data_IF_668877853839
#
_entry.id   IF_668877853839
#
_cell.length_a   1.000
_cell.length_b   1.000
_cell.length_c   1.000
_cell.angle_alpha   90.00
_cell.angle_beta   90.00
_cell.angle_gamma   90.00
#
_symmetry.space_group_name_H-M   'P 1'
#
loop_
_entity.id
_entity.type
_entity.pdbx_description
1 polymer ?
#
# COMPACT_ATOMS: atom_id res chain seq x y z
N UNK A 1 25.47 -36.35 -4.56
CA UNK A 1 24.80 -34.69 -5.43
C UNK A 1 24.18 -34.41 -5.27
N UNK A 2 23.30 -33.37 -4.41
CA UNK A 2 22.25 -32.82 -4.24
C UNK A 2 21.67 -32.20 -5.43
N UNK A 3 20.80 -32.17 -6.35
CA UNK A 3 19.90 -31.18 -7.65
C UNK A 3 19.88 -30.46 -6.49
N UNK A 4 20.33 -29.15 -5.92
CA UNK A 4 19.77 -27.95 -6.15
C UNK A 4 18.79 -27.92 -7.12
N UNK A 5 17.44 -28.08 -7.48
CA UNK A 5 16.57 -27.87 -8.27
C UNK A 5 16.31 -26.05 -7.53
N UNK A 6 17.14 -25.15 -8.95
CA UNK A 6 16.80 -23.63 -9.19
C UNK A 6 15.43 -23.55 -8.75
N UNK A 7 14.73 -23.05 -7.94
CA UNK A 7 13.44 -22.54 -8.08
C UNK A 7 13.45 -21.63 -9.08
N UNK A 8 11.94 -21.77 -10.41
CA UNK A 8 12.41 -20.99 -11.59
C UNK A 8 12.30 -19.63 -10.95
N UNK A 9 12.77 -18.68 -11.68
CA UNK A 9 12.63 -17.31 -11.38
C UNK A 9 11.55 -16.90 -11.93
N UNK A 10 10.52 -16.72 -10.34
CA UNK A 10 9.12 -16.40 -10.39
C UNK A 10 8.82 -15.34 -10.05
N UNK A 11 7.82 -14.95 -11.16
CA UNK A 11 7.55 -13.24 -10.25
C UNK A 11 6.94 -13.31 -8.90
N UNK A 12 7.14 -12.34 -7.67
CA UNK A 12 6.41 -12.42 -6.62
C UNK A 12 5.55 -11.54 -6.54
N UNK A 13 4.39 -11.72 -5.84
CA UNK A 13 3.23 -10.97 -6.06
C UNK A 13 2.10 -10.90 -4.41
N UNK A 14 1.76 -9.91 -4.07
CA UNK A 14 1.58 -9.24 -3.38
C UNK A 14 0.32 -8.52 -3.84
N UNK A 15 -1.11 -8.93 -3.59
CA UNK A 15 -2.35 -7.96 -3.89
C UNK A 15 -3.46 -7.80 -2.35
N UNK A 16 -3.47 -6.38 -2.35
CA UNK A 16 -4.37 -6.09 -0.99
C UNK A 16 -5.62 -5.67 -1.81
N UNK A 17 -6.73 -5.46 -1.22
CA UNK A 17 -7.98 -5.28 -1.10
C UNK A 17 -8.39 -5.13 -0.38
N UNK A 18 -9.34 -3.90 0.16
CA UNK A 18 -10.41 -3.07 1.14
C UNK A 18 -11.54 -2.73 0.03
N UNK A 19 -12.64 -3.60 0.49
CA UNK A 19 -14.39 -2.80 0.32
C UNK A 19 -15.31 -2.16 0.95
N UNK A 20 -14.28 -2.39 2.49
CA UNK A 20 -15.02 -1.65 3.32
C UNK A 20 -14.53 0.18 3.25
N UNK A 21 -15.66 0.71 3.62
CA UNK A 21 -15.21 1.91 3.97
C UNK A 21 -13.90 2.15 5.20
N UNK A 22 -12.45 3.50 4.98
CA UNK A 22 -11.98 3.73 5.84
C UNK A 22 -11.99 5.38 5.94
N UNK A 23 -11.96 6.11 7.08
CA UNK A 23 -12.00 7.33 7.11
C UNK A 23 -10.99 7.75 6.93
N UNK A 24 -10.75 9.20 5.87
CA UNK A 24 -9.45 10.04 6.21
C UNK A 24 -10.00 11.06 6.35
N UNK A 25 -9.48 12.08 7.86
CA UNK A 25 -9.83 13.17 8.57
C UNK A 25 -9.43 14.34 7.09
N UNK A 26 -10.61 14.99 8.00
CA UNK A 26 -10.26 16.53 7.41
C UNK A 26 -9.01 17.51 7.18
N UNK A 27 -8.34 17.90 6.24
CA UNK A 27 -7.51 18.69 5.85
C UNK A 27 -5.86 17.69 6.93
N UNK A 28 -6.17 16.36 6.69
CA UNK A 28 -5.08 15.39 7.63
C UNK A 28 -3.30 15.42 6.74
N UNK A 29 -2.77 15.42 7.35
CA UNK A 29 -1.36 15.16 6.46
C UNK A 29 -2.37 13.40 6.12
N UNK A 30 -1.42 13.08 4.85
CA UNK A 30 -1.17 12.06 3.78
C UNK A 30 -1.70 10.31 5.40
N UNK A 31 -2.64 9.99 5.25
CA UNK A 31 -2.83 8.63 6.02
C UNK A 31 -2.63 7.40 4.92
N UNK A 32 -1.89 6.71 5.97
CA UNK A 32 -2.17 4.99 5.06
C UNK A 32 -3.07 4.59 5.06
N UNK A 33 -2.92 3.72 3.81
CA UNK A 33 -4.55 2.58 3.68
C UNK A 33 -4.41 1.72 4.18
N UNK A 34 -5.29 1.48 4.69
CA UNK A 34 -5.13 0.08 5.72
C UNK A 34 -5.67 -0.54 5.07
N UNK A 35 -5.39 -2.30 4.90
CA UNK A 35 -5.92 -3.45 4.62
C UNK A 35 -6.10 -4.35 5.58
N UNK A 36 -7.26 -5.55 5.69
CA UNK A 36 -7.64 -6.78 6.25
C UNK A 36 -6.33 -7.45 5.83
N UNK A 37 -6.63 -8.74 6.94
CA UNK A 37 -5.34 -10.13 6.63
C UNK A 37 -6.11 -11.08 6.83
N UNK A 38 -5.79 -12.02 6.04
CA UNK A 38 -6.27 -13.40 6.25
C UNK A 38 -7.36 -13.56 5.02
N UNK A 39 -8.59 -14.42 5.02
CA UNK A 39 -9.39 -14.44 4.49
C UNK A 39 -10.37 -13.49 4.08
N UNK A 40 -10.06 -12.43 4.70
CA UNK A 40 -10.35 -11.07 4.14
C UNK A 40 -9.46 -10.47 2.88
N UNK A 41 -8.05 -11.04 3.36
CA UNK A 41 -7.33 -10.71 2.06
C UNK A 41 -7.26 -11.25 0.45
N UNK A 42 -7.13 -10.31 -0.45
CA UNK A 42 -6.81 -10.70 -1.62
C UNK A 42 -6.13 -11.81 -2.06
N UNK A 43 -4.71 -11.67 -2.42
CA UNK A 43 -3.69 -12.56 -1.99
C UNK A 43 -2.15 -12.05 -1.62
N UNK A 44 -1.89 -13.09 -0.69
CA UNK A 44 -0.33 -12.90 -0.28
C UNK A 44 0.72 -14.18 -0.30
N UNK A 45 0.53 -14.80 -1.55
CA UNK A 45 1.31 -16.12 -1.17
C UNK A 45 2.66 -15.84 -1.17
N UNK A 46 3.26 -14.96 -1.05
CA UNK A 46 4.91 -15.03 -0.59
C UNK A 46 5.32 -14.38 0.74
N UNK A 47 4.07 -14.13 1.54
CA UNK A 47 4.03 -13.41 3.15
C UNK A 47 4.56 -12.17 3.13
N UNK A 48 4.46 -11.45 2.55
CA UNK A 48 4.71 -9.79 2.32
C UNK A 48 3.56 -9.01 3.37
N UNK A 49 2.60 -9.67 3.51
CA UNK A 49 1.53 -8.66 4.35
C UNK A 49 1.04 -9.53 5.67
N UNK A 50 1.61 -9.60 6.89
CA UNK A 50 1.33 -10.37 7.77
C UNK A 50 1.34 -9.82 8.93
N UNK A 51 0.08 -10.44 10.52
CA UNK A 51 0.16 -9.50 11.45
C UNK A 51 1.07 -9.95 12.11
N UNK A 52 2.05 -10.34 11.77
CA UNK A 52 3.37 -10.66 12.61
C UNK A 52 4.60 -9.82 11.23
N UNK A 53 4.81 -8.73 11.81
CA UNK A 53 5.83 -8.23 11.38
C UNK A 53 7.41 -8.44 11.37
N UNK A 54 7.96 -8.08 10.31
CA UNK A 54 9.17 -8.76 10.38
C UNK A 54 10.29 -8.20 11.69
N UNK A 55 9.47 -6.96 12.11
CA UNK A 55 10.48 -6.26 13.19
C UNK A 55 9.60 -7.13 14.72
N UNK A 56 8.98 -7.78 14.30
CA UNK A 56 8.54 -8.28 16.15
C UNK A 56 7.16 -7.63 16.32
N UNK A 57 6.58 -6.83 15.61
CA UNK A 57 5.48 -6.20 16.17
C UNK A 57 3.90 -7.19 15.99
N UNK A 58 3.23 -7.29 16.87
CA UNK A 58 2.01 -8.06 16.27
C UNK A 58 0.78 -7.00 16.20
N UNK A 59 0.13 -6.90 14.78
CA UNK A 59 -1.10 -6.14 14.37
C UNK A 59 -2.38 -6.95 15.74
N UNK A 60 -3.34 -6.33 16.17
CA UNK A 60 -4.35 -6.85 16.81
C UNK A 60 -5.35 -6.23 16.43
N UNK A 61 -5.57 -5.13 15.96
CA UNK A 61 -6.68 -4.23 15.47
C UNK A 61 -6.46 -3.68 13.95
N UNK A 62 -6.81 -4.68 13.06
CA UNK A 62 -5.99 -3.85 11.88
C UNK A 62 -6.47 -3.11 11.35
N UNK A 63 -7.67 -2.57 11.38
CA UNK A 63 -8.48 -1.47 11.15
C UNK A 63 -8.08 0.13 11.53
N UNK A 64 -7.48 0.03 12.98
CA UNK A 64 -6.79 1.16 13.40
C UNK A 64 -5.43 1.62 13.90
N UNK A 65 -4.95 0.23 13.24
CA UNK A 65 -2.99 0.37 12.97
C UNK A 65 -2.60 0.66 10.92
N UNK A 66 -1.62 1.54 11.11
CA UNK A 66 -1.38 1.66 10.05
C UNK A 66 -0.35 0.75 9.78
N UNK A 67 -0.05 -0.01 10.58
CA UNK A 67 1.02 -0.93 10.07
C UNK A 67 0.09 -2.21 9.22
N UNK A 68 -1.44 -2.37 9.05
CA UNK A 68 -1.74 -3.20 8.52
C UNK A 68 -2.05 -2.60 6.84
N UNK A 69 -1.24 -1.28 6.70
CA UNK A 69 -1.41 -1.03 5.14
C UNK A 69 -0.03 -1.37 4.59
N UNK A 70 0.86 -1.63 4.94
CA UNK A 70 2.60 -2.24 4.82
C UNK A 70 2.71 -3.48 4.00
N UNK A 71 3.29 -3.29 2.91
CA UNK A 71 3.70 -4.61 2.42
C UNK A 71 5.10 -5.06 2.60
N UNK A 72 5.45 -5.84 3.05
CA UNK A 72 7.31 -6.12 2.92
C UNK A 72 7.80 -6.87 1.85
N UNK A 73 8.42 -6.03 0.90
CA UNK A 73 8.84 -7.39 0.04
C UNK A 73 9.58 -8.44 0.67
N UNK A 74 8.87 -9.46 -0.16
CA UNK A 74 9.31 -11.22 0.25
C UNK A 74 11.41 -11.36 -0.46
N UNK A 75 11.46 -10.49 -1.54
CA UNK A 75 12.72 -10.25 -1.80
C UNK A 75 12.82 -9.26 -2.52
N UNK A 76 14.42 -8.79 -2.66
CA UNK A 76 15.15 -7.53 -3.47
C UNK A 76 14.35 -7.57 -4.81
N UNK A 77 14.50 -6.57 -5.44
CA UNK A 77 14.65 -6.53 -6.78
C UNK A 77 13.72 -5.37 -8.15
N UNK A 78 13.20 -5.50 -9.10
CA UNK A 78 12.20 -4.50 -9.89
C UNK A 78 11.07 -4.64 -9.14
N UNK A 79 10.65 -3.49 -8.09
CA UNK A 79 9.13 -4.06 -7.97
C UNK A 79 8.06 -3.09 -9.20
N UNK A 80 6.99 -3.32 -9.67
CA UNK A 80 6.02 -2.62 -10.14
C UNK A 80 5.21 -2.46 -9.15
N UNK A 81 4.42 -1.58 -8.57
CA UNK A 81 3.44 -1.03 -7.90
C UNK A 81 2.27 -0.61 -8.29
N UNK A 82 0.98 -0.95 -8.25
CA UNK A 82 -0.52 -0.99 -8.23
C UNK A 82 -1.09 -0.15 -7.38
N UNK A 83 -2.26 0.89 -7.51
CA UNK A 83 -3.11 1.30 -6.64
C UNK A 83 -4.24 1.76 -7.44
N UNK A 84 -5.93 1.12 -6.78
CA UNK A 84 -6.82 1.93 -6.78
C UNK A 84 -7.29 3.07 -5.76
N UNK A 85 -7.63 3.82 -5.98
CA UNK A 85 -8.46 4.19 -4.45
C UNK A 85 -9.78 5.28 -5.17
N UNK A 86 -10.91 4.65 -4.66
CA UNK A 86 -12.15 4.80 -4.99
C UNK A 86 -12.22 5.89 -3.41
N UNK A 87 -13.18 6.61 -4.01
CA UNK A 87 -13.58 8.05 -2.77
C UNK A 87 -15.04 8.22 -3.09
N UNK A 88 -15.63 7.87 -2.02
CA UNK A 88 -16.81 8.48 -2.05
C UNK A 88 -16.94 10.18 -2.35
N UNK A 89 -17.90 10.71 -3.33
CA UNK A 89 -18.50 12.13 -3.98
C UNK A 89 -18.27 12.77 -2.53
N UNK A 90 -17.86 14.20 -2.76
CA UNK A 90 -17.19 15.23 -1.44
C UNK A 90 -17.41 17.01 -2.53
N UNK A 91 -16.54 17.89 -1.65
CA UNK A 91 -16.62 19.23 -1.87
C UNK A 91 -15.48 19.59 -1.50
N UNK A 92 -13.98 18.48 -1.72
CA UNK A 92 -12.71 18.93 -1.92
C UNK A 92 -12.26 19.08 -3.13
N UNK A 93 -11.31 20.70 -3.48
CA UNK A 93 -10.73 20.67 -4.81
C UNK A 93 -9.57 20.03 -5.25
N UNK A 94 -9.03 18.96 -3.84
CA UNK A 94 -7.79 18.06 -4.58
C UNK A 94 -7.89 16.93 -3.41
N UNK A 95 -7.74 16.03 -4.73
CA UNK A 95 -7.23 14.65 -4.29
C UNK A 95 -5.99 14.58 -4.12
N UNK A 96 -5.01 13.60 -2.97
CA UNK A 96 -3.46 13.86 -3.01
C UNK A 96 -3.24 12.16 -2.97
N UNK A 97 -2.33 11.05 -3.81
CA UNK A 97 -2.15 10.41 -3.11
C UNK A 97 -0.68 10.23 -3.22
N UNK A 98 0.27 9.33 -3.02
CA UNK A 98 1.75 8.56 -2.88
C UNK A 98 1.69 7.64 -3.05
N UNK A 99 3.03 7.12 -3.63
CA UNK A 99 3.47 5.56 -3.16
C UNK A 99 5.20 6.35 -1.96
N UNK A 100 5.23 5.47 -0.63
CA UNK A 100 6.08 5.76 0.13
C UNK A 100 6.99 4.33 0.34
N UNK A 101 8.04 4.54 0.59
CA UNK A 101 8.89 3.78 1.49
C UNK A 101 8.97 3.98 2.65
N UNK A 102 9.01 2.70 3.51
CA UNK A 102 8.95 3.40 5.00
C UNK A 102 7.99 4.45 5.62
N UNK A 103 6.98 4.48 5.29
CA UNK A 103 5.73 5.02 5.76
C UNK A 103 5.66 5.99 7.54
N UNK A 104 6.27 4.59 8.05
CA UNK A 104 5.86 4.67 9.70
C UNK A 104 7.33 5.02 10.62
N UNK A 105 9.01 5.24 9.54
CA UNK A 105 9.97 5.47 10.61
C UNK A 105 10.68 4.42 11.11
N UNK A 106 10.28 3.43 10.38
CA UNK A 106 10.86 1.90 10.89
C UNK A 106 12.40 1.70 10.18
N UNK A 107 12.76 2.23 9.55
CA UNK A 107 14.31 1.91 8.95
C UNK A 107 14.96 3.53 9.09
N UNK A 108 16.05 3.57 9.06
CA UNK A 108 16.70 4.87 8.80
C UNK A 108 16.99 5.48 7.58
N UNK A 109 15.92 5.51 6.70
CA UNK A 109 15.79 6.13 5.72
C UNK A 109 14.32 6.68 5.47
N UNK A 110 13.64 6.97 6.46
CA UNK A 110 11.90 6.80 6.56
C UNK A 110 11.73 8.20 5.45
N UNK A 111 10.02 7.92 5.03
CA UNK A 111 9.43 8.57 4.64
C UNK A 111 9.76 8.82 3.19
N UNK A 112 10.36 7.91 2.68
CA UNK A 112 10.69 8.16 0.94
C UNK A 112 9.71 7.93 0.35
N UNK A 113 9.28 9.64 -0.46
CA UNK A 113 7.88 9.34 -0.96
C UNK A 113 8.09 9.27 -2.48
N UNK A 114 7.55 8.27 -3.61
CA UNK A 114 7.61 8.55 -5.35
C UNK A 114 6.16 8.42 -5.90
N UNK A 115 6.00 8.93 -6.98
CA UNK A 115 5.22 9.02 -7.73
C UNK A 115 3.88 9.91 -7.19
N UNK A 116 4.41 10.94 -6.51
CA UNK A 116 3.05 11.76 -5.68
C UNK A 116 2.21 12.39 -6.40
N UNK A 117 1.13 12.38 -6.59
CA UNK A 117 0.34 12.90 -7.67
C UNK A 117 -1.25 13.80 -6.88
N UNK A 118 -1.70 14.30 -7.69
CA UNK A 118 -2.35 15.66 -7.20
C UNK A 118 -3.35 16.01 -7.99
N UNK A 119 -4.91 15.45 -7.92
CA UNK A 119 -5.59 15.77 -8.79
C UNK A 119 -6.76 16.51 -8.63
N UNK A 120 -7.47 17.46 -9.44
CA UNK A 120 -8.97 18.27 -9.11
C UNK A 120 -10.18 16.71 -8.86
N UNK A 121 -11.24 16.68 -8.66
CA UNK A 121 -12.23 15.87 -8.42
C UNK A 121 -12.61 16.10 -10.03
N UNK A 122 -13.14 14.28 -10.73
CA UNK A 122 -14.12 14.23 -11.27
C UNK A 122 -15.65 14.48 -11.16
N UNK A 123 -17.17 14.90 -11.48
CA UNK A 123 -18.12 14.68 -11.27
C UNK A 123 -17.99 13.54 -10.66
N UNK A 124 -18.97 13.07 -9.45
CA UNK A 124 -19.39 12.28 -8.81
C UNK A 124 -18.17 11.29 -7.77
N UNK A 125 -18.40 9.78 -8.08
CA UNK A 125 -17.62 9.01 -7.34
C UNK A 125 -15.88 9.25 -8.04
N UNK A 126 -15.17 9.61 -7.30
CA UNK A 126 -13.49 9.66 -7.85
C UNK A 126 -12.91 8.03 -7.91
N UNK A 127 -12.44 7.60 -8.97
CA UNK A 127 -12.19 6.34 -9.04
C UNK A 127 -10.88 6.67 -9.77
N UNK A 128 -9.78 6.46 -9.58
CA UNK A 128 -8.13 6.26 -9.86
C UNK A 128 -7.53 5.23 -9.76
N UNK A 129 -6.51 5.02 -10.84
CA UNK A 129 -5.75 4.14 -10.77
C UNK A 129 -4.33 4.60 -11.26
N UNK A 130 -3.27 4.04 -10.81
CA UNK A 130 -1.76 4.43 -10.85
C UNK A 130 -0.67 2.95 -10.39
N UNK A 131 0.08 3.00 -11.36
CA UNK A 131 1.11 2.25 -11.21
C UNK A 131 2.81 2.82 -11.34
N UNK A 132 3.67 2.33 -10.87
CA UNK A 132 4.96 3.01 -10.50
C UNK A 132 6.01 2.13 -10.71
N UNK A 133 7.31 1.71 -10.99
CA UNK A 133 8.52 1.04 -11.01
C UNK A 133 9.18 1.46 -10.10
N UNK A 134 9.67 0.61 -9.05
CA UNK A 134 10.99 0.84 -7.85
C UNK A 134 11.83 -0.14 -7.94
N UNK A 135 12.55 -0.21 -7.39
CA UNK A 135 13.80 -0.82 -6.39
C UNK A 135 13.19 -0.60 -5.24
N UNK A 136 12.70 -2.11 -4.58
CA UNK A 136 12.66 -2.68 -3.43
C UNK A 136 13.48 -3.88 -2.80
N UNK A 137 13.67 -3.34 -1.70
CA UNK A 137 14.22 -4.36 -0.47
C UNK A 137 13.43 -4.76 0.68
N UNK A 138 13.76 -6.08 1.20
CA UNK A 138 12.70 -6.71 1.97
C UNK A 138 13.07 -6.02 3.60
N UNK A 139 13.99 -5.16 3.48
CA UNK A 139 14.07 -4.84 4.74
C UNK A 139 13.24 -3.57 4.71
N UNK A 140 12.63 -3.09 3.99
CA UNK A 140 11.71 -1.64 3.76
C UNK A 140 10.32 -1.92 3.35
N UNK A 141 9.53 -1.69 4.09
CA UNK A 141 7.63 -1.65 3.81
C UNK A 141 7.46 -0.93 2.94
N UNK A 142 6.58 -1.26 1.97
CA UNK A 142 6.30 0.12 1.02
C UNK A 142 4.53 -0.09 1.92
N UNK A 143 3.83 1.34 1.31
CA UNK A 143 2.67 1.64 1.02
C UNK A 143 2.36 2.75 0.40
N UNK A 144 0.62 2.75 0.10
CA UNK A 144 0.27 3.52 -0.32
C UNK A 144 -0.77 4.37 1.02
N UNK A 145 -0.39 6.00 0.26
CA UNK A 145 -1.14 6.43 1.26
C UNK A 145 -1.94 7.76 1.03
N UNK A 146 -2.97 8.36 0.85
CA UNK A 146 -3.43 9.57 0.75
C UNK A 146 -4.18 10.53 1.50
N UNK A 147 -4.66 11.64 1.18
CA UNK A 147 -5.48 12.95 1.51
C UNK A 147 -6.02 13.50 0.77
N UNK A 148 -6.86 14.88 1.10
CA UNK A 148 -7.79 15.12 0.66
C UNK A 148 -7.60 17.06 1.42
N UNK A 149 -8.60 17.96 0.74
CA UNK A 149 -8.06 19.28 1.28
C UNK A 149 -9.88 19.30 1.72
N UNK A 150 -10.90 18.64 1.40
CA UNK A 150 -12.13 18.54 1.95
C UNK A 150 -12.15 19.32 3.48
N UNK A 151 -13.14 20.04 3.74
CA UNK A 151 -13.44 20.66 5.24
C UNK A 151 -13.75 19.40 6.10
N UNK A 152 -14.65 18.43 5.85
CA UNK A 152 -15.01 17.46 6.49
C UNK A 152 -13.87 15.49 6.04
N UNK A 153 -14.12 14.91 7.24
CA UNK A 153 -13.65 13.77 7.14
C UNK A 153 -14.37 12.91 5.73
N UNK A 154 -13.12 12.71 5.15
CA UNK A 154 -13.94 11.28 3.74
C UNK A 154 -13.88 10.23 3.69
N UNK A 155 -14.72 9.44 2.93
CA UNK A 155 -14.59 8.18 3.02
C UNK A 155 -13.43 7.14 1.68
N UNK A 156 -12.44 6.78 1.69
CA UNK A 156 -12.13 5.69 0.48
C UNK A 156 -13.22 4.58 0.68
N UNK A 157 -13.99 4.66 -0.33
CA UNK A 157 -14.36 3.57 -0.02
C UNK A 157 -14.51 1.91 -0.55
N UNK A 158 -13.43 2.04 -1.54
CA UNK A 158 -12.63 0.69 -2.05
C UNK A 158 -11.08 1.30 -2.39
N UNK A 159 -9.81 0.32 -1.91
CA UNK A 159 -8.62 0.92 -1.56
C UNK A 159 -8.14 -0.89 -2.41
N UNK A 160 -7.35 -0.76 -3.21
CA UNK A 160 -6.38 -1.92 -3.50
C UNK A 160 -4.60 -1.24 -3.74
N UNK A 161 -3.85 -2.38 -3.37
CA UNK A 161 -2.79 -1.99 -3.66
C UNK A 161 -1.60 -3.13 -3.26
N UNK A 162 -0.86 -2.90 -4.72
CA UNK A 162 -0.54 -4.48 -5.17
C UNK A 162 1.25 -4.03 -5.66
N UNK A 163 1.79 -5.15 -5.56
CA UNK A 163 3.02 -5.43 -5.77
C UNK A 163 3.34 -6.60 -6.27
N UNK A 164 4.25 -5.77 -7.69
CA UNK A 164 5.15 -7.08 -8.03
C UNK A 164 6.31 -7.71 -8.69
N UNK A 165 7.08 -8.04 -8.25
CA UNK A 165 8.68 -8.27 -7.82
C UNK A 165 8.79 -9.20 -8.74
N UNK A 166 10.07 -8.48 -9.80
CA UNK A 166 10.92 -9.44 -10.73
C UNK A 166 12.26 -9.03 -9.74
N UNK A 167 12.78 -10.30 -9.54
CA UNK A 167 13.84 -10.42 -9.16
C UNK A 167 15.18 -10.06 -9.77
N UNK A 168 16.14 -9.35 -8.84
CA UNK A 168 17.41 -8.86 -9.56
C UNK A 168 18.25 -9.98 -9.24
N UNK A 169 18.96 -10.84 -9.46
CA UNK A 169 19.91 -11.54 -9.66
C UNK A 169 21.19 -10.38 -9.29
#
# INVERSE_FOLDING_TARGET
MSTHTTAAAGVQVCSLKRDTPQTVPANSPYTVIRFPFGSAESSDRFTMHQVNQPDGYVITDWDNDPRSGLIWPSVAGWGTLYAMIQWEAGNYDELRDQFVRDPLGLTPSPNDTTATEHRPPSPGMQCWTKSWGIFVDPAVPLAVRATHDDSVARDIVLAEFKLVIHEAA
#
